data_IF_771977743895
#
_entry.id   IF_771977743895
#
_cell.length_a   1.000
_cell.length_b   1.000
_cell.length_c   1.000
_cell.angle_alpha   90.00
_cell.angle_beta   90.00
_cell.angle_gamma   90.00
#
_symmetry.space_group_name_H-M   'P 1'
#
loop_
_entity.id
_entity.type
_entity.pdbx_description
1 polymer ?
#
# COMPACT_ATOMS: atom_id res chain seq x y z
N UNK A 1 7.14 6.70 18.17
CA UNK A 1 8.82 6.61 17.06
C UNK A 1 9.56 7.26 17.42
N UNK A 2 10.27 6.84 18.08
CA UNK A 2 11.63 7.29 18.75
C UNK A 2 12.86 7.74 17.52
N UNK A 3 12.83 8.65 17.13
CA UNK A 3 14.11 9.70 16.62
C UNK A 3 15.06 9.06 16.39
N UNK A 4 15.71 8.46 17.55
CA UNK A 4 17.08 8.47 17.63
C UNK A 4 17.45 6.74 17.42
N UNK A 5 16.71 6.06 18.18
CA UNK A 5 16.58 5.04 17.80
C UNK A 5 16.06 4.04 15.75
N UNK A 6 15.33 4.94 15.44
CA UNK A 6 14.83 4.90 14.10
C UNK A 6 16.94 5.20 13.37
N UNK A 7 17.61 6.46 14.10
CA UNK A 7 18.71 6.69 13.11
C UNK A 7 19.79 5.84 13.38
N UNK A 8 19.58 5.14 14.44
CA UNK A 8 20.56 3.94 14.46
C UNK A 8 20.32 2.65 13.93
N UNK A 9 19.53 2.44 13.76
CA UNK A 9 18.63 1.35 12.86
C UNK A 9 19.16 1.65 11.24
N UNK A 10 19.35 2.79 10.88
CA UNK A 10 19.47 2.92 9.56
C UNK A 10 21.35 3.32 9.06
N UNK A 11 21.79 3.22 10.55
CA UNK A 11 23.33 3.17 9.61
C UNK A 11 23.91 2.31 9.01
N UNK A 12 24.78 2.44 8.03
CA UNK A 12 25.06 0.85 7.60
C UNK A 12 24.49 0.42 6.29
N UNK A 13 22.82 0.91 6.19
CA UNK A 13 21.90 0.57 5.39
C UNK A 13 22.35 1.02 4.26
N UNK A 14 21.67 0.04 3.15
CA UNK A 14 21.62 0.23 1.70
C UNK A 14 20.65 0.84 0.72
N UNK A 15 19.47 0.25 1.65
CA UNK A 15 18.02 0.46 1.19
C UNK A 15 16.52 0.11 2.09
N UNK A 16 15.75 0.74 2.27
CA UNK A 16 15.27 0.24 3.38
C UNK A 16 13.58 -0.28 2.60
N UNK A 17 13.64 -1.35 3.49
CA UNK A 17 11.89 -2.09 2.86
C UNK A 17 11.14 -1.61 4.36
N UNK A 18 10.26 -0.45 3.80
CA UNK A 18 9.46 0.20 5.30
C UNK A 18 8.31 -0.55 5.42
N UNK A 19 7.96 -1.51 5.86
CA UNK A 19 6.74 -2.26 6.31
C UNK A 19 6.24 -1.92 7.25
N UNK A 20 6.34 -1.39 8.62
CA UNK A 20 6.87 -0.87 10.02
C UNK A 20 5.29 0.25 10.24
N UNK A 21 4.79 -0.10 11.19
CA UNK A 21 3.91 1.30 11.54
C UNK A 21 2.52 -0.16 11.80
N UNK A 22 1.37 0.69 11.90
CA UNK A 22 0.14 0.11 12.08
C UNK A 22 -0.52 -0.12 10.70
N UNK A 23 -1.37 -1.04 10.71
CA UNK A 23 -1.62 -1.79 9.02
C UNK A 23 -2.93 -1.55 9.39
N UNK A 24 -3.73 -1.22 10.51
CA UNK A 24 -5.27 -1.40 10.15
C UNK A 24 -5.86 0.01 10.93
N UNK A 25 -6.73 0.32 10.36
CA UNK A 25 -7.64 1.06 10.97
C UNK A 25 -7.74 1.58 12.77
N UNK A 26 -7.19 2.48 13.55
CA UNK A 26 -7.15 2.66 14.70
C UNK A 26 -7.83 3.98 15.06
N UNK A 27 -7.37 4.82 16.28
CA UNK A 27 -7.99 5.93 16.61
C UNK A 27 -6.52 6.74 16.23
N UNK A 28 -7.03 8.16 15.62
CA UNK A 28 -5.68 8.96 15.54
C UNK A 28 -4.56 8.94 15.78
N UNK A 29 -4.55 9.14 17.12
CA UNK A 29 -3.45 9.54 17.85
C UNK A 29 -2.54 7.64 18.26
N UNK A 30 -2.86 6.68 17.81
CA UNK A 30 -2.35 5.50 17.60
C UNK A 30 -1.95 5.64 16.13
N UNK A 31 -2.59 5.88 15.72
CA UNK A 31 -1.81 6.18 14.09
C UNK A 31 -0.85 7.28 13.93
N UNK A 32 -0.63 8.36 14.34
CA UNK A 32 0.26 9.46 14.54
C UNK A 32 1.57 9.38 14.79
N UNK A 33 1.83 8.52 16.09
CA UNK A 33 3.38 8.16 16.21
C UNK A 33 3.58 7.41 15.50
N UNK A 34 3.38 5.91 15.15
CA UNK A 34 3.58 5.34 14.32
C UNK A 34 3.53 5.46 13.03
N UNK A 35 2.79 6.14 11.93
CA UNK A 35 2.81 6.29 10.68
C UNK A 35 2.87 7.44 10.08
N UNK A 36 2.61 8.60 11.47
CA UNK A 36 3.23 10.08 10.84
C UNK A 36 4.55 10.46 11.18
N UNK A 37 4.62 10.10 12.09
CA UNK A 37 6.04 10.59 13.14
C UNK A 37 6.95 9.40 12.52
N UNK A 38 6.91 8.53 12.27
CA UNK A 38 7.73 7.17 12.20
C UNK A 38 8.32 7.45 11.02
N UNK A 39 7.24 7.81 9.72
CA UNK A 39 7.80 7.81 8.34
C UNK A 39 8.32 8.72 8.02
N UNK A 40 8.56 10.19 8.46
CA UNK A 40 9.24 10.73 8.46
C UNK A 40 10.39 10.64 9.28
N UNK A 41 10.54 10.25 10.63
CA UNK A 41 12.04 9.73 10.70
C UNK A 41 12.24 8.63 9.80
N UNK A 42 11.88 7.65 9.04
CA UNK A 42 12.74 7.01 8.29
C UNK A 42 13.29 7.95 7.25
N UNK A 43 12.48 8.54 6.42
CA UNK A 43 12.99 9.38 5.36
C UNK A 43 14.31 10.63 5.79
N UNK A 44 14.35 11.54 7.04
CA UNK A 44 15.09 11.88 7.63
C UNK A 44 16.59 11.00 7.86
N UNK A 45 16.07 9.69 8.42
CA UNK A 45 17.29 8.96 8.27
C UNK A 45 18.03 8.25 7.44
N UNK A 46 16.95 7.95 6.39
CA UNK A 46 17.56 7.74 4.99
C UNK A 46 18.42 9.21 4.32
N UNK A 47 17.63 10.34 4.31
CA UNK A 47 18.92 11.39 3.66
C UNK A 47 20.16 11.50 4.32
N UNK A 48 20.13 11.62 6.26
CA UNK A 48 21.46 11.70 6.75
C UNK A 48 22.03 10.32 6.76
N UNK A 49 21.76 9.42 6.52
CA UNK A 49 22.96 8.21 6.48
C UNK A 49 23.27 7.97 4.59
N UNK A 50 22.67 8.47 3.74
CA UNK A 50 23.10 8.33 2.21
C UNK A 50 21.87 7.15 1.70
N UNK A 51 21.29 6.64 2.30
CA UNK A 51 20.43 5.96 1.64
C UNK A 51 19.32 6.61 0.28
N UNK A 52 19.50 5.83 -0.71
CA UNK A 52 19.06 6.24 -1.48
C UNK A 52 17.89 5.66 -2.39
N UNK A 53 17.30 4.75 -1.41
CA UNK A 53 15.92 3.85 -2.04
C UNK A 53 15.17 3.39 -1.20
N UNK A 54 13.68 3.61 -0.56
CA UNK A 54 12.96 3.22 0.35
C UNK A 54 11.90 2.65 -1.00
N UNK A 55 11.57 1.81 -0.41
CA UNK A 55 10.13 0.61 -0.68
C UNK A 55 8.94 0.53 0.45
N UNK A 56 8.31 1.45 -0.03
CA UNK A 56 7.27 2.07 0.84
C UNK A 56 5.79 1.33 0.60
N UNK A 57 5.56 0.37 1.68
CA UNK A 57 4.51 -0.31 1.97
C UNK A 57 3.48 0.81 2.62
N UNK A 58 2.56 1.14 0.86
CA UNK A 58 1.96 2.24 1.12
C UNK A 58 0.19 1.28 0.94
N UNK A 59 -0.98 1.61 0.64
CA UNK A 59 -2.00 0.69 0.99
C UNK A 59 -3.02 1.18 0.11
N UNK A 60 -3.95 0.28 -0.59
CA UNK A 60 -5.06 0.62 -1.25
C UNK A 60 -6.16 1.28 -0.74
N UNK A 61 -6.18 1.26 0.53
CA UNK A 61 -6.73 2.39 1.50
C UNK A 61 -6.87 3.72 0.83
N UNK A 62 -5.23 4.31 0.41
CA UNK A 62 -5.44 5.49 0.12
C UNK A 62 -6.23 5.56 -1.02
N UNK A 63 -7.15 4.89 -1.49
CA UNK A 63 -7.63 5.18 -2.83
C UNK A 63 -9.33 4.26 -2.44
N UNK A 64 -9.32 4.15 -0.76
CA UNK A 64 -10.66 3.15 -0.62
C UNK A 64 -11.85 3.47 -0.58
N UNK A 65 -12.25 5.00 -1.27
CA UNK A 65 -13.26 5.58 -1.70
C UNK A 65 -14.29 5.59 -2.71
N UNK A 66 -12.84 4.90 -3.47
CA UNK A 66 -13.82 4.47 -5.41
C UNK A 66 -14.47 3.44 -5.31
N UNK A 67 -15.27 3.35 -6.29
CA UNK A 67 -16.16 2.34 -6.47
C UNK A 67 -15.68 1.17 -7.21
N UNK A 68 -16.20 -0.45 -6.62
CA UNK A 68 -15.50 -1.53 -7.34
C UNK A 68 -15.41 -1.61 -8.59
N UNK A 69 -16.56 -0.83 -9.68
CA UNK A 69 -16.34 -0.71 -11.16
C UNK A 69 -15.89 0.50 -11.37
N UNK A 70 -14.95 0.79 -10.78
CA UNK A 70 -13.89 2.31 -11.44
C UNK A 70 -12.50 1.31 -11.09
N UNK A 71 -12.03 1.91 -12.57
CA UNK A 71 -10.56 1.34 -12.84
C UNK A 71 -9.74 2.49 -12.33
N UNK A 72 -8.66 2.73 -12.04
CA UNK A 72 -8.04 3.90 -10.91
C UNK A 72 -6.53 3.25 -12.00
N UNK A 73 -6.33 4.73 -11.77
CA UNK A 73 -4.23 4.47 -12.04
C UNK A 73 -3.59 5.19 -10.76
N UNK A 74 -2.51 4.95 -11.21
CA UNK A 74 -1.25 5.91 -10.02
C UNK A 74 -1.68 7.70 -9.98
N UNK A 75 -2.14 8.47 -10.96
CA UNK A 75 -2.76 9.53 -11.02
C UNK A 75 -4.09 10.02 -10.60
N UNK A 76 -4.98 9.03 -10.44
CA UNK A 76 -6.03 9.55 -9.96
C UNK A 76 -6.42 9.66 -9.11
N UNK A 77 -6.94 11.01 -8.32
CA UNK A 77 -7.13 11.47 -6.57
C UNK A 77 -6.96 10.50 -5.71
N UNK A 78 -6.46 10.65 -4.40
CA UNK A 78 -6.60 9.88 -3.64
C UNK A 78 -7.71 10.14 -2.82
N UNK A 79 -8.80 9.19 -2.02
CA UNK A 79 -9.69 9.37 -2.02
C UNK A 79 -9.45 8.38 -0.17
N UNK A 80 -8.78 8.56 0.61
CA UNK A 80 -8.27 7.41 1.59
C UNK A 80 -9.88 7.36 2.68
N UNK A 81 -10.04 6.35 2.54
CA UNK A 81 -10.87 5.10 3.85
C UNK A 81 -11.11 5.48 5.09
N UNK A 82 -9.97 5.99 5.99
CA UNK A 82 -9.98 5.42 7.29
C UNK A 82 -8.47 6.54 7.06
N UNK A 83 -8.29 6.57 8.42
CA UNK A 83 -7.31 7.59 9.48
C UNK A 83 -5.34 6.72 9.14
N UNK A 84 -5.94 5.45 9.06
CA UNK A 84 -4.66 4.50 7.93
C UNK A 84 -4.17 4.89 6.83
N UNK A 85 -5.40 4.87 5.87
CA UNK A 85 -5.20 5.24 4.33
C UNK A 85 -4.63 6.83 4.52
N UNK A 86 -5.23 7.56 5.11
CA UNK A 86 -4.41 8.82 5.54
C UNK A 86 -3.23 9.10 6.12
N UNK A 87 -2.96 8.21 6.66
CA UNK A 87 -1.41 8.13 7.05
C UNK A 87 -0.35 7.61 5.79
N UNK A 88 -1.01 6.42 5.13
CA UNK A 88 -0.11 6.16 3.66
C UNK A 88 0.08 6.90 2.93
N UNK A 89 -1.29 7.84 2.39
CA UNK A 89 -1.35 8.97 1.97
C UNK A 89 -0.37 10.26 2.24
N UNK A 90 -0.07 10.55 3.43
CA UNK A 90 1.16 11.08 4.03
C UNK A 90 2.56 10.73 3.51
N UNK A 91 2.60 9.26 3.93
CA UNK A 91 3.55 8.80 3.43
C UNK A 91 4.43 8.80 1.60
N UNK A 92 2.92 9.12 0.97
CA UNK A 92 3.23 9.07 -0.50
C UNK A 92 3.75 10.21 -0.89
N UNK A 93 2.98 11.19 -0.03
CA UNK A 93 3.25 13.25 0.00
C UNK A 93 4.98 13.15 0.18
N UNK A 94 5.41 12.79 1.32
CA UNK A 94 6.70 12.55 1.45
C UNK A 94 7.84 12.05 1.17
N UNK A 95 7.45 10.78 0.51
CA UNK A 95 8.00 10.42 -0.63
C UNK A 95 8.38 11.47 -1.77
N UNK A 96 7.37 12.17 -2.49
CA UNK A 96 7.58 12.69 -3.75
C UNK A 96 8.21 13.91 -3.35
N UNK A 97 8.16 14.65 -2.26
CA UNK A 97 8.48 15.64 -1.21
C UNK A 97 10.51 15.27 -1.32
N UNK A 98 11.25 14.30 -0.40
CA UNK A 98 12.23 13.50 -0.27
C UNK A 98 12.97 12.78 -1.89
N UNK A 99 11.75 12.77 -2.57
CA UNK A 99 12.42 12.54 -4.14
C UNK A 99 13.08 14.17 -4.93
N UNK A 100 11.87 14.94 -4.92
CA UNK A 100 12.35 16.28 -5.54
C UNK A 100 13.14 17.25 -4.79
N UNK A 101 13.49 16.53 -3.77
CA UNK A 101 14.33 17.69 -2.86
C UNK A 101 15.56 17.02 -2.89
N UNK A 102 16.21 15.51 -2.58
CA UNK A 102 17.12 14.78 -2.00
C UNK A 102 17.41 13.89 -3.05
N UNK A 103 16.35 13.44 -4.13
CA UNK A 103 16.90 12.48 -4.59
C UNK A 103 16.48 11.68 -4.27
N UNK A 104 16.21 10.80 -3.19
CA UNK A 104 15.54 9.47 -2.65
C UNK A 104 14.97 8.77 -3.58
N UNK A 105 15.04 7.90 -3.86
CA UNK A 105 14.00 6.92 -5.39
C UNK A 105 13.21 6.31 -4.32
N UNK A 106 11.65 6.28 -4.04
CA UNK A 106 11.38 5.70 -3.47
C UNK A 106 9.93 4.58 -4.79
N UNK A 107 9.78 3.55 -4.04
CA UNK A 107 8.71 2.92 -4.79
C UNK A 107 7.44 2.90 -3.49
N UNK A 108 6.38 3.44 -3.92
CA UNK A 108 5.39 3.39 -3.16
C UNK A 108 3.99 2.18 -3.65
N UNK A 109 4.11 0.74 -3.08
CA UNK A 109 3.51 0.14 -3.30
C UNK A 109 1.98 -0.04 -2.10
N UNK A 110 1.32 0.49 -3.21
CA UNK A 110 -0.03 0.27 -2.54
C UNK A 110 -0.89 -1.22 -2.96
N UNK A 111 -0.19 -1.93 -1.34
CA UNK A 111 -0.77 -3.17 -1.31
C UNK A 111 -2.34 -3.59 -1.10
N UNK A 112 -2.81 -4.28 -1.93
CA UNK A 112 -4.01 -4.87 -2.04
C UNK A 112 -4.26 -5.82 -0.79
N UNK A 113 -4.38 -6.75 -0.66
CA UNK A 113 -4.97 -8.17 0.29
C UNK A 113 -3.61 -8.74 -0.21
N UNK A 114 -2.64 -8.91 0.82
CA UNK A 114 -1.47 -9.70 1.26
C UNK A 114 -1.52 -10.74 1.93
N UNK A 115 -2.29 -12.09 1.75
CA UNK A 115 -2.64 -13.34 2.66
C UNK A 115 -2.32 -14.52 1.81
N UNK A 116 -2.48 -15.52 2.56
CA UNK A 116 -1.95 -16.89 2.07
C UNK A 116 -2.94 -17.73 1.00
N UNK A 117 -4.57 -16.68 1.00
CA UNK A 117 -5.55 -16.82 -0.37
C UNK A 117 -6.47 -15.43 0.10
N UNK A 118 -7.53 -15.35 -0.55
CA UNK A 118 -8.25 -14.69 -0.59
C UNK A 118 -9.65 -15.01 0.23
N UNK A 119 -10.07 -14.06 1.25
CA UNK A 119 -10.82 -14.41 2.30
C UNK A 119 -12.33 -14.31 1.80
N UNK A 120 -12.54 -13.41 0.93
CA UNK A 120 -13.91 -13.14 0.54
C UNK A 120 -13.69 -12.32 -1.02
N UNK A 121 -15.25 -11.92 -2.22
CA UNK A 121 -15.18 -11.62 -2.93
C UNK A 121 -14.17 -10.41 -3.28
N UNK A 122 -14.51 -9.39 -2.51
CA UNK A 122 -13.55 -8.54 -2.53
C UNK A 122 -11.79 -8.48 -3.06
N UNK A 123 -11.57 -9.77 -1.87
CA UNK A 123 -9.62 -10.05 -2.15
C UNK A 123 -10.23 -10.55 -3.67
N UNK A 124 -10.90 -10.92 -4.52
CA UNK A 124 -10.87 -11.62 -5.83
C UNK A 124 -10.11 -10.72 -6.34
N UNK A 125 -10.46 -9.28 -7.01
CA UNK A 125 -9.90 -8.71 -7.03
C UNK A 125 -8.78 -7.96 -6.44
N UNK A 126 -8.18 -8.10 -5.35
CA UNK A 126 -7.20 -7.41 -4.72
C UNK A 126 -6.41 -8.02 -4.16
N UNK A 127 -6.24 -9.33 -4.08
CA UNK A 127 -4.96 -10.56 -3.57
C UNK A 127 -3.94 -10.22 -4.30
N UNK A 128 -2.94 -10.60 -3.26
CA UNK A 128 -1.44 -10.58 -3.62
C UNK A 128 -1.08 -11.42 -3.11
N UNK A 129 -0.61 -12.48 -3.64
CA UNK A 129 0.17 -13.74 -3.34
C UNK A 129 1.50 -13.18 -2.56
N UNK A 130 1.91 -14.03 -1.10
CA UNK A 130 3.39 -13.47 -0.91
C UNK A 130 4.63 -13.95 -1.86
N UNK A 131 4.36 -14.46 -2.75
CA UNK A 131 5.21 -14.64 -4.10
C UNK A 131 5.40 -13.58 -4.92
N UNK A 132 4.05 -12.84 -5.32
CA UNK A 132 4.46 -11.99 -5.97
C UNK A 132 4.49 -10.33 -5.79
N UNK A 133 3.77 -10.53 -3.88
CA UNK A 133 4.52 -9.30 -3.31
C UNK A 133 6.23 -9.72 -3.27
N UNK A 134 6.63 -10.57 -3.03
CA UNK A 134 8.21 -10.70 -2.89
C UNK A 134 8.95 -10.33 -4.03
N UNK A 135 8.63 -10.92 -4.91
CA UNK A 135 8.92 -10.02 -6.68
C UNK A 135 9.00 -8.74 -6.62
N UNK A 136 7.46 -7.83 -6.34
CA UNK A 136 7.75 -6.49 -6.36
C UNK A 136 8.56 -5.75 -5.59
N UNK A 137 8.82 -6.48 -4.14
CA UNK A 137 10.10 -5.93 -3.51
C UNK A 137 11.15 -5.77 -4.13
N UNK A 138 11.47 -6.86 -4.40
CA UNK A 138 12.61 -7.31 -5.14
C UNK A 138 12.81 -6.12 -6.66
N UNK A 139 12.13 -6.41 -7.81
CA UNK A 139 11.72 -5.44 -8.60
C UNK A 139 12.10 -3.95 -7.90
N UNK A 140 11.21 -3.54 -6.82
CA UNK A 140 11.28 -2.13 -6.30
C UNK A 140 12.48 -1.89 -5.56
N UNK A 141 13.35 -2.44 -5.46
CA UNK A 141 14.97 -2.63 -5.04
C UNK A 141 15.82 -2.73 -5.72
N UNK A 142 15.45 -3.38 -6.85
CA UNK A 142 16.98 -3.07 -7.95
C UNK A 142 17.07 -2.57 -9.10
N UNK A 143 15.53 -2.34 -9.66
CA UNK A 143 15.26 -1.65 -10.68
C UNK A 143 16.22 -0.08 -10.91
N UNK A 144 16.41 0.29 -11.77
CA UNK A 144 17.17 1.32 -11.82
C UNK A 144 16.17 2.61 -12.10
N UNK A 145 16.48 3.75 -11.99
CA UNK A 145 15.62 4.83 -11.57
C UNK A 145 14.10 4.78 -11.75
N UNK A 146 13.88 4.78 -10.87
CA UNK A 146 12.47 4.63 -10.20
C UNK A 146 11.86 5.56 -9.82
N UNK A 147 12.64 6.97 -9.58
CA UNK A 147 11.54 7.99 -8.99
C UNK A 147 11.12 8.04 -7.96
N UNK A 148 10.59 8.52 -7.90
CA UNK A 148 8.78 8.15 -7.05
C UNK A 148 7.64 7.61 -7.82
N UNK A 149 7.30 6.66 -7.82
CA UNK A 149 6.98 5.17 -8.23
C UNK A 149 5.91 4.87 -7.65
N UNK A 150 4.51 5.43 -7.81
CA UNK A 150 3.00 3.99 -7.36
C UNK A 150 3.00 3.15 -7.89
N UNK A 151 2.89 2.09 -7.49
CA UNK A 151 2.78 0.75 -7.99
C UNK A 151 1.15 0.01 -6.93
N UNK A 152 0.40 -0.36 -8.11
CA UNK A 152 -0.85 -0.97 -7.31
C UNK A 152 -0.15 -2.45 -6.78
N UNK A 153 -0.23 -3.02 -5.83
CA UNK A 153 0.12 -4.64 -5.60
C UNK A 153 -1.41 -5.29 -5.14
N UNK A 154 -1.71 -6.22 -6.87
CA UNK A 154 -1.99 -7.42 -6.80
C UNK A 154 -1.50 -8.32 -7.64
N UNK A 155 -2.34 -9.74 -7.22
CA UNK A 155 -1.57 -10.68 -8.48
C UNK A 155 -2.44 -10.48 -9.65
N UNK A 156 -1.79 -11.73 -10.36
CA UNK A 156 -2.55 -11.62 -11.91
C UNK A 156 -3.94 -12.13 -12.20
N UNK A 157 -5.14 -11.47 -11.30
CA UNK A 157 -6.36 -11.49 -10.59
C UNK A 157 -6.95 -11.44 -11.88
N UNK A 158 -8.01 -12.00 -12.27
CA UNK A 158 -9.22 -12.23 -13.44
C UNK A 158 -9.58 -10.96 -13.19
N UNK A 159 -10.14 -10.15 -12.65
CA UNK A 159 -11.12 -9.04 -12.24
C UNK A 159 -9.95 -7.92 -11.38
N UNK A 160 -9.42 -7.04 -12.07
CA UNK A 160 -8.47 -6.10 -11.42
C UNK A 160 -8.84 -4.47 -11.65
N UNK A 161 -9.11 -3.96 -10.50
CA UNK A 161 -9.22 -2.27 -10.59
C UNK A 161 -8.68 -1.20 -11.04
N UNK A 162 -7.26 -1.61 -11.02
CA UNK A 162 -6.16 -1.00 -10.74
C UNK A 162 -4.94 -0.81 -11.82
N UNK A 163 -4.54 -0.05 -12.66
CA UNK A 163 -3.94 0.37 -13.76
C UNK A 163 -2.48 0.61 -13.80
N UNK A 164 -1.65 -0.09 -13.74
CA UNK A 164 -0.09 0.07 -13.36
C UNK A 164 1.05 0.92 -14.22
N UNK A 165 0.09 1.05 -15.25
CA UNK A 165 0.79 1.89 -16.69
C UNK A 165 1.96 2.78 -16.37
N UNK A 166 2.02 3.61 -15.54
CA UNK A 166 3.01 4.34 -14.79
C UNK A 166 3.82 3.55 -14.21
N UNK A 167 3.88 2.54 -13.62
CA UNK A 167 4.62 1.22 -12.89
C UNK A 167 5.40 0.98 -13.96
N UNK A 168 5.09 0.45 -14.96
CA UNK A 168 5.51 -0.35 -15.97
C UNK A 168 7.19 -0.76 -16.27
N UNK A 169 7.47 0.31 -15.69
CA UNK A 169 9.03 0.37 -16.27
C UNK A 169 9.99 -0.69 -14.98
N UNK A 170 9.01 -0.51 -13.54
CA UNK A 170 9.52 -1.82 -12.57
C UNK A 170 9.23 -3.29 -13.37
N UNK A 171 8.71 -3.43 -14.38
CA UNK A 171 8.54 -4.96 -15.47
C UNK A 171 8.12 -5.96 -14.08
N UNK A 172 6.94 -5.42 -13.48
CA UNK A 172 6.31 -6.28 -12.74
C UNK A 172 5.31 -7.37 -13.25
N UNK A 173 5.69 -8.50 -13.35
CA UNK A 173 4.24 -8.78 -14.28
C UNK A 173 4.03 -10.70 -13.24
N UNK A 174 3.01 -10.11 -12.17
CA UNK A 174 2.76 -10.71 -11.49
C UNK A 174 2.15 -12.53 -12.28
N UNK A 175 2.56 -13.88 -11.28
CA UNK A 175 2.80 -14.83 -11.78
C UNK A 175 1.16 -15.70 -11.31
N UNK A 176 0.72 -15.41 -9.98
CA UNK A 176 -0.40 -15.84 -9.13
C UNK A 176 -1.61 -15.57 -9.57
N UNK A 177 -2.69 -16.10 -9.58
CA UNK A 177 -3.99 -15.94 -9.21
C UNK A 177 -5.08 -16.23 -8.44
N UNK A 178 -5.68 -15.41 -8.23
CA UNK A 178 -7.07 -15.48 -7.34
C UNK A 178 -7.70 -16.67 -8.00
N UNK A 179 -8.31 -17.01 -9.11
CA UNK A 179 -8.76 -17.66 -9.67
C UNK A 179 -9.06 -19.17 -9.04
N UNK A 180 -7.82 -19.48 -8.64
CA UNK A 180 -8.00 -20.92 -7.95
C UNK A 180 -8.72 -21.22 -6.94
N UNK A 181 -9.37 -19.88 -6.57
CA UNK A 181 -9.88 -20.04 -4.82
C UNK A 181 -11.33 -19.32 -5.40
N UNK A 182 -11.65 -19.36 -6.69
CA UNK A 182 -13.03 -18.84 -6.66
C UNK A 182 -14.42 -19.28 -6.38
N UNK A 183 -14.30 -20.99 -6.70
CA UNK A 183 -15.23 -21.80 -6.17
C UNK A 183 -15.48 -21.87 -4.71
N UNK A 184 -14.59 -22.01 -3.90
CA UNK A 184 -14.27 -21.35 -2.51
C UNK A 184 -15.29 -20.10 -2.12
N UNK A 185 -14.86 -18.72 -2.90
CA UNK A 185 -15.48 -17.79 -2.50
C UNK A 185 -16.95 -17.49 -3.15
N UNK A 186 -16.82 -18.40 -3.98
CA UNK A 186 -18.54 -18.06 -4.48
C UNK A 186 -19.61 -19.17 -3.61
N UNK A 187 -19.22 -19.99 -3.20
CA UNK A 187 -19.75 -20.50 -2.56
C UNK A 187 -20.21 -19.44 -1.17
N UNK A 188 -19.48 -18.66 -0.87
CA UNK A 188 -20.22 -18.09 0.72
C UNK A 188 -21.07 -16.57 0.24
N UNK A 189 -22.06 -16.86 0.94
CA UNK A 189 -23.18 -15.96 0.70
C UNK A 189 -22.81 -14.27 0.04
N UNK A 190 -23.37 -14.19 -0.89
CA UNK A 190 -23.93 -12.62 -1.65
C UNK A 190 -24.10 -11.38 -0.45
N UNK A 191 -23.01 -10.43 -0.36
CA UNK A 191 -23.03 -9.01 0.66
C UNK A 191 -24.05 -8.36 0.01
N UNK A 192 -24.93 -7.90 0.64
CA UNK A 192 -26.34 -6.73 0.64
C UNK A 192 -25.84 -5.68 -0.37
N UNK A 193 -26.52 -5.51 -1.66
CA UNK A 193 -26.19 -5.12 -2.80
C UNK A 193 -25.19 -3.27 -2.16
N UNK A 194 -25.95 -3.18 -1.21
CA UNK A 194 -25.48 -1.71 -0.35
C UNK A 194 -24.53 -1.99 0.81
N UNK A 195 -23.76 -3.05 0.86
CA UNK A 195 -22.95 -3.62 1.72
C UNK A 195 -21.51 -2.47 1.53
N UNK A 196 -20.69 -1.98 1.99
CA UNK A 196 -19.48 -1.31 1.83
C UNK A 196 -18.29 -2.52 1.46
N UNK A 197 -18.16 -3.63 1.56
CA UNK A 197 -17.14 -4.42 1.03
C UNK A 197 -17.67 -4.96 -0.48
N UNK A 198 -19.24 -4.82 -0.92
CA UNK A 198 -18.93 -4.98 -2.12
C UNK A 198 -19.32 -3.46 -3.16
N UNK A 199 -19.38 -2.16 -2.45
CA UNK A 199 -19.57 -1.22 -3.23
C UNK A 199 -18.49 -0.50 -3.47
N UNK A 200 -17.18 -0.40 -2.39
CA UNK A 200 -15.99 0.32 -2.48
C UNK A 200 -14.65 -0.52 -2.60
N UNK A 201 -13.78 0.17 -2.92
CA UNK A 201 -12.52 -0.56 -3.28
C UNK A 201 -12.18 -0.63 -1.24
N UNK A 202 -12.03 -0.16 -0.50
CA UNK A 202 -11.57 0.00 0.64
C UNK A 202 -12.06 -1.23 1.30
N UNK A 203 -13.36 -1.86 0.92
CA UNK A 203 -14.53 -2.43 1.70
C UNK A 203 -14.86 -2.75 2.71
N UNK A 204 -14.67 -3.21 3.77
CA UNK A 204 -15.28 -3.01 5.18
C UNK A 204 -14.66 -1.94 5.61
N UNK A 205 -13.05 -1.25 5.64
CA UNK A 205 -12.32 -0.04 6.00
C UNK A 205 -13.68 1.01 5.79
N UNK A 206 -14.15 1.11 4.67
CA UNK A 206 -15.00 2.38 4.70
C UNK A 206 -16.05 2.90 5.58
N UNK A 207 -16.27 1.35 6.53
CA UNK A 207 -17.17 1.48 7.48
C UNK A 207 -16.48 1.28 9.19
N UNK A 208 -15.01 0.93 8.81
CA UNK A 208 -14.64 1.18 10.08
C UNK A 208 -14.39 2.37 11.02
N UNK A 209 -14.74 2.79 11.56
CA UNK A 209 -14.76 3.49 12.61
C UNK A 209 -15.62 5.05 12.50
N UNK A 210 -15.63 6.32 12.52
CA UNK A 210 -14.44 6.83 13.49
C UNK A 210 -14.47 6.37 15.07
N UNK A 211 -13.36 5.65 15.64
CA UNK A 211 -13.53 5.54 17.11
C UNK A 211 -13.40 6.42 17.54
N UNK A 212 -14.18 6.85 18.72
CA UNK A 212 -14.31 8.09 19.27
C UNK A 212 -15.56 8.53 20.15
N UNK A 213 -16.72 8.13 19.18
CA UNK A 213 -18.04 8.17 19.44
C UNK A 213 -18.62 7.59 20.90
N UNK A 214 -17.86 6.86 21.42
CA UNK A 214 -18.59 6.34 22.57
C UNK A 214 -18.28 7.56 24.29
#
# INVERSE_FOLDING_TARGET
ADKQAVHELVQGVDAIVHFGGVSVEHAFEDILGPNICGVFHIYEAARRHGVKRVVFASSNHVIGFYKQDETIDAHSPRRPDSYYGLSKSYGEDLATFYFDRYGIETVSIRIGSSFPEPANRRMMSTWLSFDDLTRLIELSLFTPNVGHTVVYGASANRDVWWDNRYAAHLGFAPKDSSEVFRDKIEAQPMPAADDPARVYQGGAFVAAGPFGDN
#
